data_IF_002928123353
#
_entry.id   IF_002928123353
#
_cell.length_a   1.000
_cell.length_b   1.000
_cell.length_c   1.000
_cell.angle_alpha   90.00
_cell.angle_beta   90.00
_cell.angle_gamma   90.00
#
_symmetry.space_group_name_H-M   'P 1'
#
loop_
_entity.id
_entity.type
_entity.pdbx_description
1 polymer ?
#
# COMPACT_ATOMS: atom_id res chain seq x y z
N UNK A 1 -38.16 10.37 -4.69
CA UNK A 1 -38.79 8.80 -4.34
C UNK A 1 -37.77 7.71 -4.17
N UNK A 2 -37.12 7.44 -2.86
CA UNK A 2 -36.19 6.72 -2.95
C UNK A 2 -36.45 5.12 -3.29
N UNK A 3 -35.62 4.74 -4.22
CA UNK A 3 -36.45 3.47 -4.94
C UNK A 3 -35.79 2.05 -3.22
N UNK A 4 -37.01 1.65 -3.30
CA UNK A 4 -36.76 0.92 -2.05
C UNK A 4 -36.30 -0.56 -2.66
N UNK A 5 -35.57 -1.24 -2.40
CA UNK A 5 -35.14 -2.66 -2.76
C UNK A 5 -35.73 -3.48 -2.09
N UNK A 6 -37.31 -3.68 -2.54
CA UNK A 6 -37.66 -4.77 -1.75
C UNK A 6 -37.50 -6.06 -1.48
N UNK A 7 -36.25 -6.44 -1.74
CA UNK A 7 -35.54 -7.77 -2.06
C UNK A 7 -34.18 -7.62 -0.82
N UNK A 8 -33.98 -6.56 -0.60
CA UNK A 8 -32.59 -6.39 0.39
C UNK A 8 -33.26 -6.95 2.15
N UNK A 9 -34.21 -6.79 2.63
CA UNK A 9 -34.78 -6.97 3.32
C UNK A 9 -34.65 -8.97 3.50
N UNK A 10 -33.44 -9.01 4.63
CA UNK A 10 -33.63 -10.18 4.84
C UNK A 10 -32.04 -10.67 4.70
N UNK A 11 -31.45 -10.69 3.74
CA UNK A 11 -30.00 -11.25 3.31
C UNK A 11 -28.70 -10.30 4.31
N UNK A 12 -28.09 -11.22 4.34
CA UNK A 12 -26.61 -10.48 5.54
C UNK A 12 -25.96 -9.55 3.84
N UNK A 13 -25.68 -8.94 4.12
CA UNK A 13 -25.15 -7.41 3.08
C UNK A 13 -24.11 -6.98 4.05
N UNK A 14 -22.99 -6.51 3.36
CA UNK A 14 -22.06 -5.82 3.35
C UNK A 14 -21.43 -4.73 3.05
N UNK A 15 -20.99 -4.08 3.24
CA UNK A 15 -20.24 -2.68 3.22
C UNK A 15 -18.70 -2.48 3.81
N UNK A 16 -17.82 -1.70 2.92
CA UNK A 16 -16.23 -1.70 3.21
C UNK A 16 -16.20 -0.12 3.20
N UNK A 17 -15.40 0.10 4.62
CA UNK A 17 -14.46 1.26 4.45
C UNK A 17 -13.18 1.23 4.45
N UNK A 18 -12.24 1.60 4.14
CA UNK A 18 -10.66 1.35 3.96
C UNK A 18 -10.12 2.63 4.94
N UNK A 19 -8.66 2.22 5.13
CA UNK A 19 -7.91 3.07 6.16
C UNK A 19 -7.45 3.85 4.87
N UNK A 20 -7.09 5.34 5.43
CA UNK A 20 -6.85 6.20 4.66
C UNK A 20 -5.18 6.63 4.42
N UNK A 21 -4.81 6.71 3.58
CA UNK A 21 -3.31 6.51 3.35
C UNK A 21 -2.56 7.63 4.23
N UNK A 22 -3.19 8.94 4.80
CA UNK A 22 -2.40 9.90 4.78
C UNK A 22 -3.05 11.09 5.97
N UNK A 23 -4.17 10.77 6.59
CA UNK A 23 -4.23 11.33 7.99
C UNK A 23 -4.82 11.20 9.32
N UNK A 24 -4.34 11.98 10.35
CA UNK A 24 -4.65 11.83 11.28
C UNK A 24 -5.53 12.00 11.97
N UNK A 25 -6.93 11.98 11.01
CA UNK A 25 -8.16 12.59 12.64
C UNK A 25 -9.47 11.68 11.91
N UNK A 26 -8.95 10.80 10.52
CA UNK A 26 -10.30 9.78 10.50
C UNK A 26 -9.60 8.69 9.85
N UNK A 27 -9.51 7.65 10.58
CA UNK A 27 -8.50 6.58 9.49
C UNK A 27 -9.09 5.84 8.69
N UNK A 28 -10.71 5.82 8.56
CA UNK A 28 -11.47 5.04 7.40
C UNK A 28 -12.00 5.99 6.66
N UNK A 29 -12.31 6.24 5.57
CA UNK A 29 -12.97 6.62 4.24
C UNK A 29 -13.72 4.98 3.94
N UNK A 30 -14.53 5.44 3.19
CA UNK A 30 -15.26 4.99 2.20
C UNK A 30 -14.97 4.24 1.12
N UNK A 31 -15.20 2.74 0.75
CA UNK A 31 -14.67 2.33 0.17
C UNK A 31 -14.59 2.74 -1.48
N UNK A 32 -13.46 2.99 -2.25
CA UNK A 32 -13.47 3.48 -3.89
C UNK A 32 -12.96 2.44 -4.41
N UNK A 33 -13.73 1.90 -5.49
CA UNK A 33 -13.25 0.72 -6.63
C UNK A 33 -12.18 1.37 -7.29
N UNK A 34 -11.40 2.79 -7.13
CA UNK A 34 -10.15 3.19 -7.89
C UNK A 34 -9.08 3.09 -7.39
N UNK A 35 -9.50 2.24 -6.20
CA UNK A 35 -8.54 2.54 -5.17
C UNK A 35 -7.80 0.95 -4.21
N UNK A 36 -9.05 -0.01 -4.88
CA UNK A 36 -8.76 -1.11 -3.86
C UNK A 36 -9.46 -2.33 -4.79
N UNK A 37 -9.27 -3.41 -4.08
CA UNK A 37 -9.62 -4.79 -5.17
C UNK A 37 -11.42 -4.40 -5.01
N UNK A 38 -11.72 -5.08 -5.98
CA UNK A 38 -12.98 -5.04 -6.07
C UNK A 38 -14.16 -6.45 -5.84
N UNK A 39 -13.04 -7.28 -4.87
CA UNK A 39 -13.55 -9.01 -4.36
C UNK A 39 -12.62 -8.97 -3.45
N UNK A 40 -13.60 -9.58 -2.19
CA UNK A 40 -13.45 -9.69 -1.27
C UNK A 40 -13.70 -10.90 -0.34
N UNK A 41 -12.92 -11.81 0.05
CA UNK A 41 -13.37 -12.69 1.15
C UNK A 41 -14.07 -12.96 2.29
N UNK A 42 -14.97 -13.54 2.20
CA UNK A 42 -15.84 -13.10 3.67
C UNK A 42 -15.85 -14.82 4.39
N UNK A 43 -15.57 -14.84 5.76
CA UNK A 43 -15.95 -16.07 7.06
C UNK A 43 -16.86 -15.20 7.97
N UNK A 44 -17.63 -15.85 8.09
CA UNK A 44 -18.79 -15.55 9.18
C UNK A 44 -18.99 -17.15 10.04
N UNK A 45 -19.24 -16.82 10.92
CA UNK A 45 -19.31 -17.80 12.27
C UNK A 45 -21.06 -16.98 13.05
N UNK A 46 -21.86 -18.23 13.28
CA UNK A 46 -22.69 -17.98 14.45
C UNK A 46 -22.28 -18.69 15.90
N UNK A 47 -22.60 -18.01 17.35
CA UNK A 47 -21.86 -17.93 18.29
C UNK A 47 -20.34 -18.43 18.68
N UNK A 48 -19.30 -18.24 17.77
CA UNK A 48 -18.13 -18.77 17.74
C UNK A 48 -18.36 -19.91 17.70
N UNK A 49 -19.11 -20.30 16.47
CA UNK A 49 -19.12 -21.81 16.11
C UNK A 49 -18.38 -22.37 14.67
N UNK A 50 -17.45 -22.25 14.51
CA UNK A 50 -16.20 -22.47 13.77
C UNK A 50 -16.65 -23.82 13.21
N UNK A 51 -17.45 -25.02 13.81
CA UNK A 51 -17.94 -26.27 13.08
C UNK A 51 -18.99 -25.92 11.90
N UNK A 52 -19.72 -24.68 12.46
CA UNK A 52 -20.68 -24.53 11.50
C UNK A 52 -20.67 -22.93 10.99
N UNK A 53 -20.18 -22.69 9.99
CA UNK A 53 -19.83 -21.30 9.47
C UNK A 53 -21.41 -21.09 8.77
N UNK A 54 -21.28 -19.50 8.25
CA UNK A 54 -22.38 -18.96 7.76
C UNK A 54 -21.34 -19.09 6.38
N UNK A 55 -20.45 -18.46 6.70
CA UNK A 55 -19.39 -17.99 4.77
C UNK A 55 -17.97 -18.39 5.34
N UNK A 56 -17.34 -19.38 4.48
CA UNK A 56 -16.66 -20.30 4.40
C UNK A 56 -15.30 -19.91 3.34
N UNK A 57 -14.35 -18.38 3.28
CA UNK A 57 -14.15 -17.72 2.22
C UNK A 57 -14.90 -17.27 1.37
N UNK A 58 -16.48 -16.86 1.59
CA UNK A 58 -17.34 -16.57 0.63
C UNK A 58 -16.66 -15.49 -0.56
N UNK A 59 -16.75 -15.54 -1.51
CA UNK A 59 -16.34 -14.54 -2.36
C UNK A 59 -17.58 -13.58 -2.46
N UNK A 60 -17.63 -12.23 -2.26
CA UNK A 60 -18.14 -11.42 -2.61
C UNK A 60 -17.61 -9.99 -3.06
N UNK A 61 -18.38 -9.65 -4.43
CA UNK A 61 -17.77 -8.78 -5.76
C UNK A 61 -18.88 -6.92 -5.45
N UNK A 62 -17.86 -6.21 -5.47
CA UNK A 62 -18.39 -5.00 -5.70
C UNK A 62 -19.35 -4.45 -6.52
N UNK A 63 -21.00 -4.16 -5.86
CA UNK A 63 -21.30 -3.57 -7.27
C UNK A 63 -21.62 -2.32 -6.83
N UNK A 64 -21.26 -1.47 -8.26
CA UNK A 64 -21.41 -0.43 -8.08
C UNK A 64 -22.78 0.63 -8.22
N UNK A 65 -23.50 0.23 -8.67
CA UNK A 65 -24.86 0.52 -8.91
C UNK A 65 -25.17 0.77 -7.57
N UNK A 66 -25.04 -0.31 -6.90
CA UNK A 66 -25.78 -0.43 -4.71
C UNK A 66 -24.77 -0.39 -3.93
N UNK A 67 -23.56 0.03 -4.58
CA UNK A 67 -22.65 0.23 -3.91
C UNK A 67 -22.72 -0.99 -2.22
N UNK A 68 -22.93 -2.02 -2.55
CA UNK A 68 -23.02 -3.40 -1.83
C UNK A 68 -21.92 -4.04 -2.49
N UNK A 69 -22.02 -5.56 -1.13
CA UNK A 69 -20.95 -6.11 -1.46
C UNK A 69 -21.96 -7.62 -1.72
N UNK A 70 -22.93 -8.28 -2.28
CA UNK A 70 -23.04 -8.95 -2.37
C UNK A 70 -22.52 -10.10 -2.88
N UNK A 71 -22.80 -11.52 -2.27
CA UNK A 71 -21.94 -12.76 -1.96
C UNK A 71 -22.36 -13.61 -3.00
N UNK A 72 -21.54 -14.43 -3.66
CA UNK A 72 -21.85 -15.65 -4.35
C UNK A 72 -22.85 -16.28 -4.01
N UNK A 73 -23.46 -17.01 -2.80
CA UNK A 73 -24.44 -17.37 -2.42
C UNK A 73 -24.67 -16.69 -0.69
N UNK A 74 -25.70 -15.83 -1.61
CA UNK A 74 -26.65 -15.27 -0.57
C UNK A 74 -27.40 -15.93 1.13
N UNK A 75 -27.08 -15.46 1.57
CA UNK A 75 -27.65 -15.97 2.95
C UNK A 75 -28.73 -15.23 3.93
N UNK A 76 -29.62 -15.17 4.58
CA UNK A 76 -30.65 -14.80 4.98
C UNK A 76 -30.31 -14.83 6.78
N UNK A 77 -30.73 -13.80 7.14
CA UNK A 77 -30.85 -13.37 8.90
C UNK A 77 -31.48 -15.06 9.16
N UNK A 78 -32.67 -14.69 8.55
CA UNK A 78 -33.69 -16.08 9.16
C UNK A 78 -33.12 -17.11 8.69
N UNK A 79 -32.44 -17.64 8.28
CA UNK A 79 -31.53 -18.95 8.17
C UNK A 79 -30.78 -19.38 9.73
N UNK A 80 -30.68 -18.67 10.59
CA UNK A 80 -29.91 -17.91 11.71
C UNK A 80 -30.81 -18.08 12.82
N UNK A 81 -32.05 -18.43 13.26
CA UNK A 81 -32.91 -17.96 14.01
C UNK A 81 -32.77 -18.04 16.02
N UNK A 82 -31.40 -18.70 15.77
CA UNK A 82 -31.33 -19.19 17.18
C UNK A 82 -29.75 -18.24 17.44
N UNK A 83 -29.17 -17.84 16.57
CA UNK A 83 -28.05 -16.97 16.90
C UNK A 83 -27.92 -16.00 17.66
N UNK A 84 -27.34 -16.45 18.75
CA UNK A 84 -27.05 -14.73 19.66
C UNK A 84 -26.16 -13.97 19.20
N UNK A 85 -24.79 -14.23 18.54
CA UNK A 85 -24.05 -13.59 18.23
C UNK A 85 -23.89 -14.42 16.67
N UNK A 86 -23.48 -13.31 15.85
CA UNK A 86 -23.03 -13.18 14.29
C UNK A 86 -20.74 -12.67 14.69
N UNK A 87 -20.13 -13.52 14.22
CA UNK A 87 -19.27 -12.44 13.47
C UNK A 87 -18.73 -12.92 12.00
N UNK A 88 -17.83 -11.68 11.94
CA UNK A 88 -17.59 -11.93 9.63
C UNK A 88 -16.17 -11.22 10.17
N UNK A 89 -15.23 -11.77 9.34
CA UNK A 89 -13.85 -11.84 9.09
C UNK A 89 -14.04 -11.75 7.41
N UNK A 90 -13.10 -10.33 7.19
CA UNK A 90 -12.66 -10.49 5.54
C UNK A 90 -11.57 -10.14 5.11
N UNK A 91 -11.33 -10.03 4.10
CA UNK A 91 -10.08 -9.93 3.85
C UNK A 91 -10.12 -9.10 1.99
N UNK A 92 -9.12 -8.78 0.98
CA UNK A 92 -9.00 -8.42 -0.04
C UNK A 92 -7.82 -8.46 -0.74
N UNK A 93 -7.67 -8.60 -2.09
CA UNK A 93 -8.83 -9.25 -2.80
C UNK A 93 -8.90 -10.67 -2.45
N UNK A 94 -10.27 -11.32 -2.63
CA UNK A 94 -10.76 -12.70 -2.66
C UNK A 94 -9.30 -14.13 -3.31
N UNK A 95 -9.08 -14.80 -2.39
CA UNK A 95 -7.89 -15.79 -2.46
C UNK A 95 -8.86 -17.23 -1.95
N UNK A 96 -8.36 -18.27 -3.06
CA UNK A 96 -9.51 -19.15 -3.31
C UNK A 96 -8.48 -20.47 -1.91
N UNK A 97 -6.86 -19.80 -1.70
CA UNK A 97 -6.30 -20.59 -0.84
C UNK A 97 -6.41 -19.88 0.60
N UNK A 98 -7.57 -18.58 0.93
CA UNK A 98 -7.57 -18.42 2.10
C UNK A 98 -8.32 -19.33 3.46
N UNK A 99 -7.17 -19.03 4.40
CA UNK A 99 -8.03 -19.47 5.59
C UNK A 99 -8.03 -18.81 7.15
N UNK A 100 -9.65 -19.16 7.52
CA UNK A 100 -9.04 -18.50 8.83
C UNK A 100 -9.54 -19.72 9.86
N UNK A 101 -8.51 -20.17 10.87
CA UNK A 101 -8.16 -21.05 11.80
C UNK A 101 -8.68 -20.82 12.97
N UNK A 102 -9.41 -21.34 13.52
CA UNK A 102 -9.55 -20.93 15.36
C UNK A 102 -8.52 -21.53 15.94
N UNK A 103 -8.13 -21.59 16.91
CA UNK A 103 -6.78 -22.10 17.80
C UNK A 103 -7.64 -21.78 19.17
N UNK A 104 -7.49 -22.59 20.13
CA UNK A 104 -7.65 -22.83 21.50
C UNK A 104 -7.72 -21.41 21.85
N UNK A 105 -9.20 -20.94 22.54
CA UNK A 105 -9.41 -20.07 23.83
C UNK A 105 -9.97 -18.61 22.53
N UNK A 106 -10.51 -18.63 21.87
CA UNK A 106 -11.45 -18.44 21.01
C UNK A 106 -10.48 -16.92 20.36
N UNK A 107 -9.09 -17.28 19.80
CA UNK A 107 -8.64 -16.88 18.89
C UNK A 107 -8.46 -17.43 17.23
N UNK A 108 -8.93 -16.35 16.51
CA UNK A 108 -9.12 -16.85 14.93
C UNK A 108 -7.83 -16.05 14.44
N UNK A 109 -7.23 -17.07 13.38
CA UNK A 109 -6.06 -16.67 12.68
C UNK A 109 -6.67 -16.47 11.11
N UNK A 110 -6.66 -15.23 10.74
CA UNK A 110 -6.64 -15.24 9.09
C UNK A 110 -5.82 -15.00 8.29
N UNK A 111 -5.49 -15.96 7.29
CA UNK A 111 -4.33 -15.82 6.17
C UNK A 111 -4.65 -16.04 5.07
N UNK A 112 -3.75 -15.08 3.99
CA UNK A 112 -4.17 -15.15 2.63
C UNK A 112 -2.52 -15.10 1.93
N UNK A 113 -2.67 -15.66 0.67
CA UNK A 113 -0.98 -15.62 0.38
C UNK A 113 -1.56 -14.60 -0.80
N UNK A 114 -0.91 -13.93 -0.90
CA UNK A 114 -0.42 -12.70 -1.91
C UNK A 114 0.46 -12.61 -2.53
N UNK A 115 0.46 -12.42 -3.70
CA UNK A 115 1.65 -12.17 -4.94
C UNK A 115 1.76 -10.88 -5.89
N UNK A 116 2.55 -10.13 -5.75
CA UNK A 116 2.68 -9.44 -6.59
C UNK A 116 2.62 -9.44 -8.06
N UNK A 117 1.55 -9.17 -9.02
CA UNK A 117 1.37 -9.31 -10.58
C UNK A 117 2.32 -9.79 -11.30
N UNK A 118 2.47 -10.56 -11.99
CA UNK A 118 3.62 -10.58 -13.00
C UNK A 118 5.22 -10.87 -12.48
N UNK A 119 5.44 -10.62 -11.41
CA UNK A 119 7.05 -10.70 -10.92
C UNK A 119 8.16 -9.92 -11.67
N UNK A 120 7.42 -9.06 -12.27
CA UNK A 120 8.29 -8.30 -13.25
C UNK A 120 8.77 -7.07 -12.77
N UNK A 121 8.39 -6.27 -11.08
CA UNK A 121 8.19 -5.28 -10.40
C UNK A 121 8.05 -5.89 -8.97
N UNK A 122 9.01 -5.64 -8.35
CA UNK A 122 8.80 -5.43 -6.73
C UNK A 122 7.98 -4.60 -6.00
N UNK A 123 6.97 -3.77 -6.92
CA UNK A 123 6.68 -2.69 -6.29
C UNK A 123 5.21 -2.33 -7.17
N UNK A 124 4.11 -2.00 -6.25
CA UNK A 124 3.07 -1.68 -7.09
C UNK A 124 2.50 -0.35 -6.93
N UNK A 125 2.49 0.57 -7.96
CA UNK A 125 1.76 1.89 -8.32
C UNK A 125 0.59 2.03 -8.12
N UNK A 126 -0.66 1.01 -8.37
CA UNK A 126 -1.67 0.56 -8.36
C UNK A 126 -1.95 -0.31 -7.23
N UNK A 127 -2.76 0.88 -6.72
CA UNK A 127 -3.57 0.82 -5.02
C UNK A 127 -4.52 -0.58 -4.97
N UNK A 128 -5.40 -0.73 -6.27
CA UNK A 128 -6.09 -1.62 -6.66
C UNK A 128 -5.61 -3.14 -6.52
N UNK A 129 -4.41 -3.36 -6.26
CA UNK A 129 -3.75 -4.96 -6.83
C UNK A 129 -3.45 -5.12 -4.66
N UNK A 130 -3.41 -3.79 -3.93
CA UNK A 130 -3.00 -3.70 -2.96
C UNK A 130 -3.67 -4.57 -2.06
N UNK A 131 -3.65 -5.64 -1.20
CA UNK A 131 -4.08 -6.49 -0.51
C UNK A 131 -4.48 -5.73 1.13
N UNK A 132 -5.34 -6.02 1.45
CA UNK A 132 -6.52 -5.41 2.71
C UNK A 132 -6.66 -6.13 3.34
N UNK A 133 -6.65 -5.99 5.04
CA UNK A 133 -7.30 -7.39 5.80
C UNK A 133 -8.35 -6.25 6.95
N UNK A 134 -9.11 -7.02 7.21
CA UNK A 134 -9.96 -6.13 8.37
C UNK A 134 -9.10 -6.00 9.92
N UNK A 135 -9.89 -4.40 10.01
CA UNK A 135 -9.08 -4.07 10.98
C UNK A 135 -9.53 -4.76 12.60
N UNK A 136 -10.99 -4.99 12.59
CA UNK A 136 -11.67 -5.80 13.52
C UNK A 136 -12.61 -7.15 12.92
N UNK A 137 -12.69 -7.92 13.34
CA UNK A 137 -14.07 -8.69 13.14
C UNK A 137 -15.30 -7.56 13.61
N UNK A 138 -16.25 -8.02 12.83
CA UNK A 138 -17.63 -7.04 13.11
C UNK A 138 -18.21 -8.22 14.21
N UNK A 139 -19.10 -7.97 14.78
CA UNK A 139 -19.99 -8.98 15.99
C UNK A 139 -21.41 -8.22 15.43
N UNK A 140 -22.35 -8.84 15.39
CA UNK A 140 -24.02 -8.59 15.40
C UNK A 140 -24.27 -9.20 16.07
N UNK A 141 -25.32 -8.45 17.48
CA UNK A 141 -25.92 -9.57 18.46
C UNK A 141 -27.51 -9.89 17.53
N UNK A 142 -28.09 -10.75 18.37
CA UNK A 142 -29.34 -11.17 17.14
C UNK A 142 -29.95 -10.40 17.17
N UNK A 143 -30.18 -10.74 15.55
CA UNK A 143 -30.55 -9.79 14.69
C UNK A 143 -32.70 -10.33 14.83
N UNK A 144 -32.90 -9.36 15.48
CA UNK A 144 -34.36 -9.35 15.26
C UNK A 144 -34.93 -8.98 14.17
N UNK A 145 -36.38 -9.10 13.73
CA UNK A 145 -36.73 -8.34 12.53
C UNK A 145 -37.05 -7.05 12.65
N UNK A 146 -36.84 -6.48 13.64
CA UNK A 146 -36.88 -5.04 13.91
C UNK A 146 -35.78 -4.39 13.73
N UNK A 147 -34.75 -4.80 13.66
CA UNK A 147 -33.58 -3.91 13.30
C UNK A 147 -32.88 -3.25 12.24
N UNK A 148 -32.75 -2.32 12.27
CA UNK A 148 -32.60 -1.23 10.95
C UNK A 148 -31.23 -1.74 10.46
N UNK A 149 -30.53 -1.78 11.35
CA UNK A 149 -29.15 -2.16 10.76
C UNK A 149 -28.19 -3.43 10.49
N UNK A 150 -28.74 -3.89 9.57
CA UNK A 150 -28.59 -5.28 8.44
C UNK A 150 -27.78 -5.35 8.02
N UNK A 151 -26.73 -3.94 7.64
CA UNK A 151 -25.81 -4.46 6.79
C UNK A 151 -24.50 -4.15 7.75
N UNK A 152 -23.14 -5.46 7.14
CA UNK A 152 -22.09 -5.42 7.88
C UNK A 152 -21.21 -4.34 7.37
N UNK A 153 -20.61 -3.71 8.53
CA UNK A 153 -20.20 -2.77 8.07
C UNK A 153 -18.17 -2.49 8.62
N UNK A 154 -17.81 -3.52 7.80
CA UNK A 154 -16.17 -3.81 7.54
C UNK A 154 -15.23 -2.92 7.65
N UNK A 155 -14.70 -2.58 8.29
CA UNK A 155 -12.47 -1.28 8.23
C UNK A 155 -11.99 -2.71 7.80
N UNK A 156 -11.37 -2.24 6.56
CA UNK A 156 -9.92 -2.72 6.41
C UNK A 156 -8.53 -1.73 6.71
N UNK A 157 -7.48 -2.33 6.78
CA UNK A 157 -5.82 -2.00 6.94
C UNK A 157 -5.42 -2.22 5.91
N UNK A 158 -4.09 -1.11 5.48
CA UNK A 158 -3.54 -1.69 4.49
C UNK A 158 -2.72 -2.62 4.90
N UNK A 159 -1.97 -3.57 4.26
CA UNK A 159 -1.03 -4.55 4.56
C UNK A 159 0.40 -3.98 3.57
N UNK A 160 0.62 -4.04 2.65
CA UNK A 160 1.77 -2.84 2.22
C UNK A 160 2.25 -1.56 3.14
N UNK A 161 3.34 -1.62 2.69
CA UNK A 161 4.33 -0.15 3.20
C UNK A 161 4.39 0.27 1.83
N UNK A 162 4.09 2.04 2.16
CA UNK A 162 3.96 3.02 0.84
C UNK A 162 5.37 3.42 0.94
N UNK A 163 6.03 4.17 -0.26
CA UNK A 163 7.14 4.83 -0.35
C UNK A 163 7.00 6.15 -1.06
N UNK A 164 7.43 7.32 -0.96
CA UNK A 164 7.81 8.56 -2.01
C UNK A 164 9.07 8.81 -2.35
N UNK A 165 9.30 8.90 -3.35
CA UNK A 165 11.13 9.19 -3.70
C UNK A 165 10.75 11.30 -3.78
N UNK A 166 11.86 11.55 -2.78
CA UNK A 166 12.24 13.02 -3.68
C UNK A 166 13.88 13.68 -3.29
N UNK A 167 13.71 14.34 -4.10
CA UNK A 167 15.41 14.67 -4.57
C UNK A 167 15.67 16.44 -4.27
N UNK A 168 16.90 16.57 -3.64
CA UNK A 168 17.10 18.00 -3.76
C UNK A 168 18.40 18.06 -3.88
N UNK A 169 19.37 18.95 -4.15
CA UNK A 169 20.83 19.15 -4.63
C UNK A 169 21.04 19.50 -3.00
N UNK A 170 22.41 19.45 -2.83
CA UNK A 170 23.01 20.20 -1.76
C UNK A 170 22.88 21.56 -1.77
N UNK A 171 22.69 22.31 -0.56
CA UNK A 171 22.98 23.81 -0.37
C UNK A 171 24.34 24.35 -1.18
N UNK A 172 25.20 23.42 -0.70
CA UNK A 172 26.56 24.33 -1.26
C UNK A 172 26.53 24.42 -2.43
N UNK A 173 26.49 23.49 -2.96
CA UNK A 173 26.20 23.40 -4.60
C UNK A 173 25.43 24.91 -5.45
N UNK A 174 24.69 25.46 -4.46
CA UNK A 174 24.01 26.99 -4.77
C UNK A 174 23.35 27.01 -6.13
N UNK A 175 22.42 28.07 -6.03
CA UNK A 175 21.94 28.78 -7.44
C UNK A 175 22.33 28.71 -8.70
N UNK A 176 23.82 28.21 -8.69
CA UNK A 176 24.28 28.18 -10.24
C UNK A 176 24.63 26.55 -10.76
N UNK A 177 23.08 25.70 -10.41
CA UNK A 177 23.36 24.77 -10.92
C UNK A 177 21.90 23.99 -10.74
N UNK A 178 21.36 23.13 -11.62
CA UNK A 178 20.34 22.21 -11.85
C UNK A 178 20.44 21.01 -12.64
N UNK A 179 19.65 19.94 -11.81
CA UNK A 179 19.91 18.91 -11.77
C UNK A 179 19.06 18.62 -12.43
N UNK A 180 18.85 17.92 -13.71
CA UNK A 180 17.80 17.79 -14.69
C UNK A 180 17.51 16.10 -14.31
N UNK A 181 16.54 15.17 -13.81
CA UNK A 181 16.91 13.76 -13.24
C UNK A 181 16.13 13.24 -14.56
N UNK A 182 16.75 12.02 -15.91
CA UNK A 182 15.84 11.61 -16.53
C UNK A 182 15.02 9.77 -15.99
N UNK A 183 16.17 9.58 -14.91
CA UNK A 183 15.13 8.47 -15.21
C UNK A 183 15.85 7.96 -13.53
N UNK A 184 14.80 7.22 -12.50
CA UNK A 184 15.31 6.60 -11.26
C UNK A 184 15.11 5.03 -11.53
N UNK A 185 15.55 4.54 -11.08
CA UNK A 185 15.53 2.80 -11.08
C UNK A 185 15.54 2.12 -9.93
N UNK A 186 15.15 0.57 -9.30
CA UNK A 186 15.07 -0.02 -8.42
C UNK A 186 15.67 -0.91 -8.15
N UNK A 187 16.63 -1.53 -7.95
CA UNK A 187 17.65 -3.08 -7.97
C UNK A 187 17.70 -3.29 -6.44
N UNK A 188 17.87 -4.86 -6.48
CA UNK A 188 18.32 -5.50 -5.55
C UNK A 188 17.14 -6.99 -5.16
N UNK A 189 17.68 -8.16 -4.34
CA UNK A 189 16.82 -8.41 -4.07
C UNK A 189 15.18 -8.55 -3.42
N UNK A 190 14.69 -8.31 -3.71
CA UNK A 190 13.08 -7.61 -3.23
C UNK A 190 11.87 -9.03 -3.16
N UNK A 191 11.14 -8.98 -1.95
CA UNK A 191 10.14 -9.67 -1.84
C UNK A 191 9.11 -9.27 -3.19
N UNK A 192 8.36 -10.64 -3.78
CA UNK A 192 7.60 -10.52 -4.51
C UNK A 192 6.33 -11.23 -4.45
N UNK A 193 6.46 -12.22 -3.13
CA UNK A 193 5.17 -12.83 -2.63
C UNK A 193 5.25 -13.40 -0.99
N UNK A 194 4.26 -13.15 -0.58
CA UNK A 194 4.07 -13.68 0.83
C UNK A 194 2.92 -14.21 1.26
N UNK A 195 2.70 -14.69 2.60
CA UNK A 195 1.68 -15.08 3.31
C UNK A 195 1.32 -13.88 4.44
N UNK A 196 0.10 -13.24 4.31
CA UNK A 196 -0.42 -12.41 5.21
C UNK A 196 -1.31 -13.19 6.20
N UNK A 197 -1.02 -12.37 7.41
CA UNK A 197 -1.61 -13.07 8.18
C UNK A 197 -2.09 -11.90 9.47
N UNK A 198 -3.10 -12.15 9.91
CA UNK A 198 -3.66 -11.74 11.69
C UNK A 198 -4.84 -12.33 12.45
N UNK A 199 -4.03 -12.13 13.44
CA UNK A 199 -4.71 -12.91 14.43
C UNK A 199 -5.81 -12.46 15.38
N UNK A 200 -6.98 -12.38 15.69
CA UNK A 200 -8.08 -11.69 16.50
C UNK A 200 -8.44 -12.43 17.74
N UNK A 201 -8.56 -12.10 18.92
CA UNK A 201 -8.94 -12.83 20.16
C UNK A 201 -10.32 -11.86 20.65
N UNK A 202 -10.72 -12.53 20.94
CA UNK A 202 -12.46 -12.48 21.93
C UNK A 202 -12.09 -12.16 23.06
N UNK A 203 -12.92 -10.74 23.60
CA UNK A 203 -12.33 -10.53 25.14
C UNK A 203 -14.03 -10.61 25.95
N UNK A 204 -14.04 -11.85 26.45
CA UNK A 204 -15.56 -11.68 27.77
C UNK A 204 -15.50 -10.29 27.91
N UNK A 205 -14.61 -10.50 28.68
CA UNK A 205 -14.56 -9.06 30.10
C UNK A 205 -15.12 -7.24 29.15
N UNK A 206 -14.71 -7.42 27.98
CA UNK A 206 -15.28 -6.39 27.55
C UNK A 206 -15.84 -6.43 26.48
N UNK A 207 -16.56 -7.25 25.88
CA UNK A 207 -17.28 -8.25 25.04
C UNK A 207 -16.91 -7.33 23.63
N UNK A 208 -15.47 -7.28 23.21
CA UNK A 208 -14.77 -7.05 22.15
C UNK A 208 -13.93 -7.90 21.40
N UNK A 209 -13.32 -7.78 20.23
CA UNK A 209 -12.24 -8.11 19.29
C UNK A 209 -10.88 -7.26 19.52
N UNK A 210 -9.89 -8.14 19.78
CA UNK A 210 -8.55 -7.27 20.13
C UNK A 210 -8.31 -8.46 18.25
N UNK A 211 -7.09 -7.45 17.89
CA UNK A 211 -6.15 -7.75 16.35
C UNK A 211 -4.93 -7.36 16.92
N UNK A 212 -3.96 -8.48 16.41
CA UNK A 212 -2.53 -8.81 16.47
C UNK A 212 -2.00 -7.67 15.78
N UNK A 213 -1.14 -7.24 15.50
CA UNK A 213 -0.36 -6.49 14.27
C UNK A 213 -0.23 -7.74 12.86
N UNK A 214 -0.67 -6.71 12.01
CA UNK A 214 -0.25 -7.86 10.60
C UNK A 214 1.14 -8.87 10.71
N UNK A 215 1.39 -9.70 10.32
CA UNK A 215 2.52 -10.50 10.38
C UNK A 215 1.97 -10.72 8.88
N UNK A 216 3.83 -11.34 7.95
CA UNK A 216 4.09 -11.67 6.66
C UNK A 216 4.75 -12.77 6.52
N UNK A 217 4.07 -14.05 6.12
CA UNK A 217 5.41 -15.34 6.10
C UNK A 217 5.52 -15.49 4.90
N UNK A 218 6.68 -16.69 4.96
CA UNK A 218 7.24 -17.18 3.73
C UNK A 218 7.05 -15.88 2.47
N UNK A 219 7.76 -15.16 3.01
CA UNK A 219 8.53 -13.73 2.09
C UNK A 219 9.76 -14.81 1.03
N UNK A 220 8.88 -14.73 -0.55
CA UNK A 220 9.43 -15.17 -1.73
C UNK A 220 10.34 -13.75 -2.35
N UNK A 221 11.42 -14.23 -2.23
CA UNK A 221 12.17 -12.96 -3.33
C UNK A 221 12.50 -12.94 -4.60
N UNK A 222 13.01 -11.97 -5.65
CA UNK A 222 13.81 -12.20 -6.47
C UNK A 222 14.90 -11.25 -7.15
N UNK A 223 15.36 -11.08 -7.51
CA UNK A 223 16.11 -10.57 -7.77
C UNK A 223 15.86 -9.31 -9.68
N UNK A 224 16.09 -8.33 -8.95
CA UNK A 224 15.67 -6.99 -10.08
C UNK A 224 16.83 -5.96 -10.34
N UNK A 225 17.12 -5.69 -11.47
CA UNK A 225 18.25 -5.00 -11.91
C UNK A 225 17.29 -3.94 -12.79
N UNK A 226 17.63 -2.70 -12.45
CA UNK A 226 17.66 -1.30 -13.06
C UNK A 226 15.99 -1.42 -13.59
N UNK A 227 15.29 -1.65 -12.79
CA UNK A 227 13.81 -1.76 -12.64
C UNK A 227 13.20 -0.02 -12.69
N UNK A 228 12.42 0.39 -13.47
CA UNK A 228 12.27 1.84 -13.57
C UNK A 228 11.14 1.86 -12.60
N UNK A 229 11.22 3.19 -11.96
CA UNK A 229 10.68 3.55 -11.14
C UNK A 229 9.75 5.19 -11.76
N UNK A 230 8.77 4.95 -12.65
CA UNK A 230 8.22 5.77 -13.73
C UNK A 230 7.40 6.97 -13.14
N UNK A 231 7.79 8.12 -13.55
CA UNK A 231 7.56 9.61 -13.11
C UNK A 231 6.10 9.81 -13.63
N UNK A 232 4.84 9.81 -12.78
CA UNK A 232 3.87 9.45 -12.92
C UNK A 232 2.78 10.46 -12.36
N UNK A 233 2.17 11.11 -12.70
CA UNK A 233 1.09 11.81 -12.49
C UNK A 233 1.64 12.86 -11.11
N UNK A 234 2.68 13.52 -10.45
CA UNK A 234 3.04 14.68 -10.37
C UNK A 234 2.90 15.45 -10.68
N UNK A 235 1.89 16.79 -10.56
CA UNK A 235 1.77 17.96 -10.98
C UNK A 235 2.85 19.19 -10.49
N UNK A 236 4.12 18.41 -10.58
CA UNK A 236 4.93 19.30 -10.12
C UNK A 236 5.33 21.00 -11.54
N UNK A 237 5.96 21.99 -11.08
CA UNK A 237 6.66 22.94 -11.84
C UNK A 237 7.87 22.85 -12.19
N UNK A 238 8.31 21.67 -11.35
CA UNK A 238 10.03 21.16 -11.97
C UNK A 238 10.14 19.79 -12.98
N UNK A 239 8.57 19.26 -13.35
CA UNK A 239 8.56 18.42 -14.25
C UNK A 239 8.28 18.82 -15.50
N UNK A 240 9.08 18.75 -16.53
CA UNK A 240 9.09 18.70 -18.06
C UNK A 240 8.55 17.64 -19.01
N UNK A 241 7.19 17.22 -19.25
CA UNK A 241 6.64 16.43 -19.90
C UNK A 241 7.05 16.56 -21.56
N UNK A 242 7.75 17.10 -22.14
CA UNK A 242 8.01 16.78 -22.75
C UNK A 242 9.46 16.39 -23.24
N UNK A 243 10.24 16.43 -22.22
CA UNK A 243 11.70 16.09 -21.68
C UNK A 243 11.40 14.86 -21.07
N UNK A 244 10.56 14.09 -20.39
CA UNK A 244 10.24 13.16 -19.48
C UNK A 244 11.58 13.57 -18.24
N UNK A 245 11.64 14.32 -18.04
CA UNK A 245 12.48 14.84 -16.86
C UNK A 245 11.76 15.83 -15.85
N UNK A 246 13.00 15.84 -14.32
CA UNK A 246 12.84 16.86 -13.27
C UNK A 246 13.74 17.24 -12.89
N UNK A 247 13.23 18.82 -12.69
CA UNK A 247 14.68 19.72 -12.10
C UNK A 247 14.66 19.66 -11.00
N UNK A 248 15.93 19.39 -10.37
CA UNK A 248 15.80 19.37 -8.95
C UNK A 248 17.29 20.49 -8.20
N UNK A 249 16.29 21.17 -7.58
CA UNK A 249 17.24 22.40 -7.16
C UNK A 249 17.59 22.48 -5.63
N UNK A 250 18.42 23.17 -4.99
CA UNK A 250 18.92 23.45 -3.48
C UNK A 250 17.84 23.83 -2.38
N UNK A 251 16.59 25.03 -3.36
CA UNK A 251 15.87 25.28 -2.74
C UNK A 251 14.66 24.44 -2.07
N UNK A 252 14.17 23.19 -2.27
CA UNK A 252 13.29 22.10 -1.66
C UNK A 252 13.49 20.92 -2.38
N UNK A 253 12.80 20.17 -2.14
CA UNK A 253 12.52 18.70 -2.52
C UNK A 253 12.24 18.73 -3.62
N UNK A 254 11.95 17.95 -4.68
CA UNK A 254 11.21 17.55 -6.30
C UNK A 254 10.89 16.29 -5.85
N UNK A 255 9.11 15.80 -6.04
CA UNK A 255 8.66 14.65 -5.83
C UNK A 255 9.38 14.12 -7.00
N UNK A 256 10.05 12.82 -7.26
CA UNK A 256 9.92 11.73 -8.58
C UNK A 256 8.62 10.77 -8.33
N UNK A 257 7.54 11.35 -9.04
CA UNK A 257 6.68 9.94 -9.12
C UNK A 257 5.49 9.94 -8.63
N UNK A 258 4.74 8.96 -8.42
CA UNK A 258 3.27 8.46 -7.85
C UNK A 258 4.15 8.36 -6.69
N UNK A 259 3.17 7.51 -5.34
CA UNK A 259 3.80 6.51 -4.65
C UNK A 259 3.58 5.28 -4.73
N UNK A 260 4.39 4.81 -4.28
CA UNK A 260 4.78 3.21 -4.69
C UNK A 260 4.66 2.05 -3.04
N UNK A 261 4.13 0.78 -3.30
CA UNK A 261 3.70 0.08 -2.25
C UNK A 261 4.82 -1.30 -2.55
N UNK A 262 5.29 -1.76 -1.40
CA UNK A 262 6.28 -3.00 -1.12
C UNK A 262 5.65 -3.82 0.05
N UNK A 263 5.77 -5.55 0.17
CA UNK A 263 6.01 -6.33 1.00
C UNK A 263 6.56 -5.95 2.08
N UNK A 264 6.19 -5.20 3.15
CA UNK A 264 6.92 -5.23 4.03
C UNK A 264 7.78 -6.56 4.52
N UNK A 265 8.96 -6.52 4.59
CA UNK A 265 10.28 -7.67 4.50
C UNK A 265 11.35 -6.53 4.67
N UNK A 266 11.94 -7.48 6.15
CA UNK A 266 13.22 -6.93 6.88
C UNK A 266 14.17 -6.95 6.32
N UNK A 267 14.43 -7.49 5.03
CA UNK A 267 15.83 -7.88 4.54
C UNK A 267 15.62 -6.79 3.09
N UNK A 268 14.37 -5.90 3.14
CA UNK A 268 14.36 -5.18 2.05
C UNK A 268 16.02 -3.75 2.23
N UNK A 269 16.22 -3.96 1.39
CA UNK A 269 17.59 -3.54 0.86
C UNK A 269 17.90 -2.68 -0.70
N UNK A 270 16.97 -1.87 -1.08
CA UNK A 270 17.14 -1.84 -2.40
C UNK A 270 18.04 -0.87 -2.58
N UNK A 271 18.81 -0.95 -4.15
CA UNK A 271 19.82 0.08 -4.63
C UNK A 271 18.74 0.93 -5.54
N UNK A 272 18.83 2.02 -5.02
CA UNK A 272 18.07 3.49 -5.78
C UNK A 272 19.29 3.90 -6.83
N UNK A 273 19.05 3.67 -8.32
CA UNK A 273 19.79 4.22 -9.07
C UNK A 273 19.36 5.79 -9.83
N UNK A 274 19.78 6.66 -9.81
CA UNK A 274 19.42 7.93 -10.40
C UNK A 274 20.41 8.29 -11.77
N UNK A 275 19.62 8.50 -12.67
CA UNK A 275 20.39 9.21 -14.13
C UNK A 275 19.86 10.55 -14.56
N UNK A 276 20.80 11.75 -14.33
CA UNK A 276 20.64 13.38 -14.47
C UNK A 276 21.93 13.83 -15.32
N UNK A 277 20.92 15.02 -15.65
CA UNK A 277 22.38 15.92 -16.23
C UNK A 277 22.40 16.88 -15.59
N UNK A 278 23.61 17.62 -15.36
CA UNK A 278 24.30 18.39 -14.60
C UNK A 278 24.25 19.46 -15.00
N UNK A 279 23.41 21.00 -15.27
CA UNK A 279 23.57 21.79 -15.69
C UNK A 279 24.25 23.32 -14.76
N UNK A 280 25.08 23.99 -15.73
CA UNK A 280 25.67 25.14 -14.82
C UNK A 280 24.93 26.26 -15.65
N UNK A 281 24.37 27.18 -15.11
CA UNK A 281 23.85 28.26 -15.33
C UNK A 281 24.40 29.50 -15.25
N UNK A 282 24.35 30.59 -16.23
CA UNK A 282 24.70 31.62 -16.27
C UNK A 282 23.93 32.45 -15.38
N UNK A 283 24.39 33.78 -14.37
CA UNK A 283 24.32 35.04 -14.01
C UNK A 283 22.26 35.08 -14.53
N UNK A 284 22.42 35.19 -15.80
CA UNK A 284 21.50 35.80 -17.30
C UNK A 284 20.10 34.16 -17.25
N UNK A 285 20.68 33.04 -16.31
CA UNK A 285 19.34 32.19 -16.27
C UNK A 285 19.54 31.22 -17.57
N UNK A 286 20.74 31.93 -18.42
CA UNK A 286 20.92 30.22 -19.39
C UNK A 286 22.12 29.49 -19.57
N UNK A 287 21.48 28.12 -19.45
CA UNK A 287 22.72 27.07 -19.79
C UNK A 287 23.37 27.10 -19.71
N UNK A 288 24.90 27.48 -19.49
CA UNK A 288 26.56 27.30 -20.35
C UNK A 288 26.50 26.41 -20.69
N UNK A 289 26.73 25.21 -19.50
CA UNK A 289 27.41 23.86 -19.89
C UNK A 289 26.22 22.86 -19.93
N UNK A 290 26.49 21.45 -20.04
CA UNK A 290 25.50 20.56 -19.64
C UNK A 290 26.07 19.24 -20.04
N UNK A 291 26.52 18.84 -18.67
CA UNK A 291 27.44 17.01 -18.64
C UNK A 291 25.66 16.08 -18.57
N UNK A 292 26.06 15.52 -19.50
CA UNK A 292 25.03 14.57 -19.27
C UNK A 292 24.95 13.23 -19.13
N UNK A 293 23.85 12.73 -18.79
CA UNK A 293 23.74 11.29 -18.33
C UNK A 293 24.97 10.69 -17.07
N UNK A 294 24.71 12.05 -16.41
CA UNK A 294 25.58 10.97 -15.28
C UNK A 294 24.72 10.36 -14.41
N UNK A 295 25.24 9.34 -13.35
CA UNK A 295 24.35 8.27 -12.72
C UNK A 295 25.18 8.29 -11.36
N UNK A 296 24.09 8.10 -10.52
CA UNK A 296 24.42 8.00 -9.50
C UNK A 296 23.20 6.90 -8.49
N UNK A 297 23.92 6.39 -7.43
CA UNK A 297 23.33 5.10 -6.36
C UNK A 297 23.59 5.07 -5.21
N UNK A 298 22.45 4.70 -4.29
CA UNK A 298 22.40 4.44 -2.91
C UNK A 298 21.83 3.44 -2.44
N UNK A 299 22.48 3.01 -1.85
CA UNK A 299 21.47 1.37 -1.51
C UNK A 299 20.72 2.06 0.14
N UNK A 300 19.38 1.58 0.24
CA UNK A 300 19.05 1.86 1.48
C UNK A 300 18.87 0.84 2.27
N UNK A 301 19.53 1.06 3.78
CA UNK A 301 19.38 -0.05 5.11
C UNK A 301 18.65 0.45 5.77
N UNK A 302 19.40 -0.46 6.73
CA UNK A 302 18.66 0.33 8.21
C UNK A 302 19.77 0.68 8.94
N UNK A 303 21.17 1.31 8.44
CA UNK A 303 21.97 2.57 8.62
C UNK A 303 21.28 3.80 8.21
N UNK A 304 21.24 3.74 7.17
CA UNK A 304 20.88 5.10 6.75
C UNK A 304 19.28 5.62 6.52
N UNK A 305 18.02 4.47 6.91
CA UNK A 305 16.92 4.74 6.22
C UNK A 305 16.18 4.28 7.56
N UNK A 306 16.49 3.84 8.22
CA UNK A 306 16.05 2.82 10.10
C UNK A 306 14.97 2.07 9.66
N UNK A 307 14.26 1.46 10.05
CA UNK A 307 13.41 0.29 10.00
C UNK A 307 12.12 0.58 8.97
N UNK A 308 12.66 0.13 7.58
CA UNK A 308 11.64 0.35 6.75
C UNK A 308 10.44 -0.46 6.50
N UNK A 309 10.49 -1.09 8.10
CA UNK A 309 9.06 -2.78 7.28
C UNK A 309 8.32 -2.73 8.63
N UNK A 310 9.01 -2.58 9.78
CA UNK A 310 8.26 -2.80 10.88
C UNK A 310 6.95 -1.56 11.49
N UNK A 311 6.18 -2.26 11.59
CA UNK A 311 4.61 -1.00 12.43
C UNK A 311 4.61 0.06 11.35
N UNK A 312 4.64 0.02 10.11
CA UNK A 312 4.66 1.19 9.33
C UNK A 312 3.58 0.98 7.67
N UNK A 313 2.81 0.10 7.86
CA UNK A 313 1.60 -0.36 7.49
C UNK A 313 0.49 0.90 7.24
N UNK A 314 0.40 1.81 5.93
CA UNK A 314 -0.58 2.57 5.38
C UNK A 314 -0.14 3.93 5.74
N UNK A 315 1.02 4.18 6.21
CA UNK A 315 1.69 5.05 5.50
C UNK A 315 2.93 5.53 4.89
N UNK A 316 2.47 6.40 3.90
CA UNK A 316 3.54 6.85 2.95
C UNK A 316 4.90 7.34 3.91
N UNK A 317 6.26 6.53 3.45
CA UNK A 317 7.49 6.75 4.26
C UNK A 317 7.82 7.57 3.28
N UNK A 318 8.27 8.86 3.44
CA UNK A 318 8.73 9.54 2.60
C UNK A 318 10.38 9.65 2.40
N UNK A 319 11.32 8.68 1.28
CA UNK A 319 12.81 8.22 1.08
C UNK A 319 13.19 10.06 0.20
N UNK A 320 14.02 10.88 1.40
CA UNK A 320 14.53 12.16 0.91
C UNK A 320 15.66 11.64 0.16
N UNK A 321 16.27 12.03 -1.06
CA UNK A 321 17.37 12.23 -1.19
C UNK A 321 18.23 13.52 -1.39
N UNK A 322 19.52 13.37 -0.97
CA UNK A 322 20.18 15.06 -1.03
C UNK A 322 21.52 14.38 -2.19
N UNK A 323 21.22 15.43 -3.38
CA UNK A 323 22.43 15.33 -4.29
C UNK A 323 23.59 15.71 -4.06
N UNK A 324 24.56 15.37 -4.34
CA UNK A 324 25.52 15.63 -3.88
C UNK A 324 27.00 15.44 -5.12
N UNK A 325 27.34 16.13 -6.21
CA UNK A 325 27.96 15.71 -7.02
C UNK A 325 29.45 16.18 -6.30
N UNK A 326 30.51 14.95 -6.44
CA UNK A 326 31.98 14.63 -5.66
C UNK A 326 32.71 16.21 -6.25
N UNK A 327 32.30 16.54 -7.71
CA UNK A 327 33.36 17.00 -8.43
C UNK A 327 32.90 18.45 -9.15
N UNK A 328 33.02 19.93 -8.75
CA UNK A 328 33.00 20.94 -8.65
C UNK A 328 33.61 21.26 -10.43
N UNK A 329 34.27 20.69 -10.80
CA UNK A 329 35.25 21.11 -11.36
C UNK A 329 36.31 20.88 -13.24
N UNK A 330 35.43 19.34 -12.58
CA UNK A 330 35.89 18.51 -13.89
C UNK A 330 35.21 18.54 -14.74
N UNK A 331 35.20 19.59 -15.99
CA UNK A 331 34.38 19.84 -17.06
C UNK A 331 35.34 18.82 -18.43
N UNK A 332 36.58 18.45 -17.65
CA UNK A 332 37.40 18.17 -19.26
C UNK A 332 37.68 16.24 -19.07
N UNK A 333 36.78 15.67 -18.42
CA UNK A 333 37.12 14.30 -18.29
C UNK A 333 36.02 13.46 -18.00
N UNK A 334 35.17 12.73 -19.16
CA UNK A 334 33.54 12.26 -19.41
C UNK A 334 33.45 11.43 -18.70
N UNK A 335 34.43 10.79 -18.49
CA UNK A 335 34.34 8.60 -18.48
C UNK A 335 34.36 8.70 -16.54
N UNK A 336 34.67 9.69 -15.56
CA UNK A 336 34.88 9.48 -14.44
C UNK A 336 34.15 10.10 -12.92
N UNK A 337 33.20 10.66 -13.36
CA UNK A 337 32.11 11.47 -12.71
C UNK A 337 30.78 10.96 -12.53
N UNK A 338 31.08 10.06 -10.77
CA UNK A 338 29.95 9.68 -9.88
C UNK A 338 29.42 10.73 -8.94
N UNK A 339 28.06 11.03 -8.84
CA UNK A 339 28.03 12.34 -7.94
C UNK A 339 27.60 11.16 -6.65
N UNK A 340 27.95 11.68 -5.24
CA UNK A 340 26.74 10.52 -4.09
C UNK A 340 25.28 11.16 -3.66
N UNK A 341 24.70 10.08 -3.58
CA UNK A 341 23.65 10.04 -3.30
C UNK A 341 23.40 9.86 -1.28
N UNK A 342 22.74 10.76 -0.49
CA UNK A 342 23.01 10.58 0.70
C UNK A 342 21.00 11.15 0.76
N UNK A 343 20.89 9.84 2.31
CA UNK A 343 19.59 10.41 2.54
C UNK A 343 19.40 11.20 3.86
N UNK A 344 18.41 12.08 3.33
CA UNK A 344 18.50 13.50 4.53
C UNK A 344 17.40 12.92 5.85
#
# INVERSE_FOLDING_TARGET
>A
MPIQHADSYGYITFSAQSQKILTRTNPYEAYNPERHPATMGIFGYQDNDAANPIFRNETATYNASTQSWPTATPKRWADYPNASLFCFFAYMPHSEAATLTNTISGTYTLSFPFSMENATSPVIFDTKAAPIICALPVSKGGITTENEDRVINLKFDQTLTGYNLSFRLDAKMNAIRHFRIHSVTLSGNLATSCTITRSYTWNDASNSWNASDIGWSDVQRAPFVDTPIPYKGYDSKAYDDATQTAIVTSEGYTQWGSDFFTIPDDAFTPKIKVTYDVELIAEDGKTMVTRKNATSAITLNKENFGNLTTGKTAMINPIRILIQPRYLYVLADQDAYTGHLLID
#
